data_IF_628197011342
#
_entry.id   IF_628197011342
#
_cell.length_a   1.000
_cell.length_b   1.000
_cell.length_c   1.000
_cell.angle_alpha   90.00
_cell.angle_beta   90.00
_cell.angle_gamma   90.00
#
_symmetry.space_group_name_H-M   'P 1'
#
loop_
_entity.id
_entity.type
_entity.pdbx_description
1 polymer ?
#
# COMPACT_ATOMS: atom_id res chain seq x y z
N UNK A 1 -17.73 -0.31 14.63
CA UNK A 1 -16.04 0.27 14.08
C UNK A 1 -16.01 1.60 14.65
N UNK A 2 -15.39 1.76 15.57
CA UNK A 2 -14.65 3.08 15.98
C UNK A 2 -13.37 3.78 14.77
N UNK A 3 -13.63 4.75 14.28
CA UNK A 3 -12.94 5.25 12.64
C UNK A 3 -11.92 5.13 12.65
N UNK A 4 -10.98 5.48 13.88
CA UNK A 4 -9.47 4.70 14.01
C UNK A 4 -9.38 3.37 13.43
N UNK A 5 -10.17 2.57 13.68
CA UNK A 5 -9.99 0.81 12.74
C UNK A 5 -9.53 1.25 11.00
N UNK A 6 -10.42 2.61 10.79
CA UNK A 6 -9.83 3.30 9.16
C UNK A 6 -8.88 3.60 8.93
N UNK A 7 -8.50 4.39 10.33
CA UNK A 7 -7.30 5.11 10.19
C UNK A 7 -5.43 4.15 10.19
N UNK A 8 -6.01 3.14 11.11
CA UNK A 8 -5.18 2.00 11.07
C UNK A 8 -4.81 1.33 9.85
N UNK A 9 -6.24 0.97 9.33
CA UNK A 9 -6.31 0.12 8.06
C UNK A 9 -5.58 1.59 6.83
N UNK A 10 -6.42 2.46 7.01
CA UNK A 10 -5.34 3.97 6.38
C UNK A 10 -4.17 3.84 6.49
N UNK A 11 -3.09 3.49 7.79
CA UNK A 11 -2.20 3.91 7.73
C UNK A 11 -1.32 3.00 7.06
N UNK A 12 -1.99 1.56 7.11
CA UNK A 12 -1.55 -0.20 6.05
C UNK A 12 -1.66 0.60 4.60
N UNK A 13 -2.61 1.01 4.43
CA UNK A 13 -3.14 1.46 2.83
C UNK A 13 -2.37 2.39 2.59
N UNK A 14 -2.02 3.53 2.87
CA UNK A 14 -1.14 4.62 2.87
C UNK A 14 0.66 4.26 2.57
N UNK A 15 0.91 3.40 3.48
CA UNK A 15 2.01 2.23 3.43
C UNK A 15 2.32 1.49 1.43
N UNK A 16 1.20 1.05 1.77
CA UNK A 16 0.69 0.91 0.44
C UNK A 16 1.19 1.53 -1.22
N UNK A 17 0.54 2.49 -1.01
CA UNK A 17 -0.04 3.53 -1.93
C UNK A 17 1.71 4.50 -1.83
N UNK A 18 2.94 4.52 -0.77
CA UNK A 18 3.72 5.39 -0.86
C UNK A 18 5.23 4.87 -2.12
N UNK A 19 4.39 3.13 -2.25
CA UNK A 19 5.48 3.00 -2.81
C UNK A 19 5.59 2.91 -4.59
N UNK A 20 4.16 3.95 -5.06
CA UNK A 20 3.83 3.97 -5.81
C UNK A 20 2.78 5.63 -6.30
N UNK A 21 4.03 6.67 -5.94
CA UNK A 21 3.41 7.79 -6.29
C UNK A 21 4.55 8.65 -6.10
N UNK A 22 5.46 8.65 -7.26
CA UNK A 22 6.11 10.51 -7.66
C UNK A 22 6.35 11.06 -9.00
N UNK A 23 5.59 12.48 -8.49
CA UNK A 23 5.57 13.48 -9.63
C UNK A 23 4.34 13.91 -10.47
N UNK A 24 3.32 15.22 -10.27
CA UNK A 24 3.61 16.16 -10.91
C UNK A 24 2.98 17.01 -9.99
N UNK A 25 3.70 18.53 -10.11
CA UNK A 25 2.82 19.79 -10.20
C UNK A 25 4.04 20.90 -11.10
N UNK A 26 3.76 21.17 -12.07
CA UNK A 26 3.70 22.64 -12.17
C UNK A 26 3.35 22.55 -14.30
N UNK A 27 2.15 23.58 -14.03
CA UNK A 27 1.80 24.51 -15.12
C UNK A 27 1.90 25.37 -15.51
N UNK A 28 2.52 26.29 -16.48
CA UNK A 28 2.42 27.44 -17.13
C UNK A 28 2.32 27.37 -18.56
N UNK A 29 1.01 28.60 -18.55
CA UNK A 29 0.82 28.61 -19.92
C UNK A 29 1.28 29.91 -21.10
N UNK A 30 1.48 29.68 -22.13
CA UNK A 30 2.03 30.98 -22.80
C UNK A 30 0.94 31.09 -24.20
N UNK A 31 0.50 32.53 -24.40
CA UNK A 31 -0.24 32.91 -24.93
C UNK A 31 0.36 33.45 -26.24
N UNK A 32 -0.26 33.22 -27.70
CA UNK A 32 0.02 33.96 -28.50
C UNK A 32 0.34 34.86 -29.03
N UNK A 33 1.03 35.14 -30.05
CA UNK A 33 1.54 36.41 -31.01
C UNK A 33 0.36 37.47 -31.59
N UNK A 34 -0.12 37.81 -32.28
CA UNK A 34 0.56 38.58 -33.40
C UNK A 34 1.33 39.46 -34.40
N UNK A 35 2.20 39.74 -35.69
CA UNK A 35 1.43 40.66 -36.59
C UNK A 35 3.22 41.78 -36.94
N UNK A 36 3.37 41.59 -38.03
CA UNK A 36 3.95 42.21 -39.32
C UNK A 36 4.67 43.74 -39.19
N UNK A 37 5.16 44.41 -39.84
CA UNK A 37 5.59 45.11 -41.30
C UNK A 37 6.66 45.27 -41.86
N UNK A 38 7.06 45.20 -42.92
CA UNK A 38 8.06 44.90 -43.68
C UNK A 38 9.02 46.31 -43.96
N UNK A 39 9.95 46.15 -44.03
CA UNK A 39 11.14 47.22 -44.19
C UNK A 39 11.78 47.11 -46.37
N UNK A 40 11.90 47.83 -46.93
CA UNK A 40 12.30 47.37 -48.20
C UNK A 40 13.68 47.76 -48.41
N UNK A 41 14.47 47.03 -49.10
CA UNK A 41 15.79 47.35 -49.03
C UNK A 41 16.56 47.85 -50.29
N UNK A 42 16.80 48.96 -50.69
CA UNK A 42 17.53 49.36 -52.09
C UNK A 42 18.79 48.75 -52.32
N UNK A 43 19.04 47.98 -52.93
CA UNK A 43 20.36 47.34 -53.46
C UNK A 43 21.00 48.67 -54.29
N UNK A 44 22.31 48.78 -53.55
CA UNK A 44 23.57 49.23 -54.18
C UNK A 44 24.50 48.50 -54.31
N UNK A 45 24.84 47.86 -55.53
CA UNK A 45 25.96 47.29 -56.38
C UNK A 45 27.48 47.63 -55.58
N UNK A 46 28.51 46.97 -55.14
CA UNK A 46 29.98 47.46 -55.43
C UNK A 46 30.72 45.91 -55.05
N UNK A 47 31.79 45.74 -55.83
CA UNK A 47 32.47 44.85 -56.12
C UNK A 47 33.33 44.19 -55.74
N UNK A 48 33.51 43.04 -55.70
CA UNK A 48 34.43 42.08 -55.70
C UNK A 48 35.89 41.91 -54.32
N UNK A 49 35.40 41.22 -53.08
CA UNK A 49 36.33 40.00 -53.10
C UNK A 49 37.50 40.57 -52.73
N UNK A 50 37.91 40.50 -51.40
CA UNK A 50 39.44 40.13 -50.92
C UNK A 50 39.11 39.81 -49.44
N UNK A 51 39.86 38.22 -48.93
CA UNK A 51 40.10 37.66 -48.17
C UNK A 51 38.69 37.73 -46.67
N UNK A 52 37.87 36.89 -46.69
CA UNK A 52 37.08 36.66 -45.39
C UNK A 52 37.95 35.95 -44.14
N UNK A 53 38.13 36.79 -43.34
CA UNK A 53 39.12 35.95 -42.12
C UNK A 53 38.15 34.90 -41.31
N UNK A 54 38.79 33.85 -41.38
CA UNK A 54 37.93 32.71 -40.44
C UNK A 54 37.35 33.22 -39.25
N UNK A 55 36.41 33.95 -39.19
CA UNK A 55 35.38 34.06 -38.10
C UNK A 55 35.68 32.61 -36.77
N UNK A 56 36.39 32.89 -35.97
CA UNK A 56 35.94 31.58 -35.08
C UNK A 56 34.64 31.97 -34.53
N UNK A 57 33.82 31.08 -34.98
CA UNK A 57 32.40 31.35 -33.99
C UNK A 57 32.95 30.85 -32.38
N UNK A 58 32.77 31.80 -31.75
CA UNK A 58 32.52 31.81 -30.19
C UNK A 58 31.23 31.59 -29.71
N UNK A 59 30.62 30.04 -29.54
CA UNK A 59 29.25 29.83 -28.91
C UNK A 59 29.29 30.44 -28.01
N UNK A 60 28.61 31.09 -27.26
CA UNK A 60 28.60 31.04 -25.63
C UNK A 60 28.42 29.78 -25.30
N UNK A 61 28.83 29.31 -24.03
CA UNK A 61 28.17 28.03 -23.32
C UNK A 61 27.16 28.10 -22.72
N UNK A 62 26.09 28.83 -22.67
CA UNK A 62 24.56 28.44 -22.17
C UNK A 62 23.95 27.77 -23.80
N UNK A 63 23.72 28.17 -24.90
CA UNK A 63 23.22 27.52 -25.78
C UNK A 63 23.54 26.18 -25.66
N UNK A 64 24.93 25.90 -25.57
CA UNK A 64 25.66 24.56 -25.67
C UNK A 64 25.04 23.67 -24.49
N UNK A 65 25.00 24.12 -22.86
CA UNK A 65 24.51 23.89 -21.90
C UNK A 65 22.76 23.55 -22.73
N UNK A 66 22.31 24.17 -22.70
CA UNK A 66 20.75 23.81 -22.82
C UNK A 66 20.75 22.89 -24.09
N UNK A 67 21.33 22.64 -25.17
CA UNK A 67 21.76 21.24 -25.71
C UNK A 67 21.62 20.07 -25.51
N UNK A 68 22.83 20.09 -24.38
CA UNK A 68 23.26 19.31 -23.99
C UNK A 68 22.66 18.34 -22.89
N UNK A 69 21.62 19.77 -22.16
CA UNK A 69 20.54 19.21 -21.35
C UNK A 69 19.41 18.83 -22.32
N UNK A 70 18.90 19.24 -23.51
CA UNK A 70 17.74 18.89 -24.22
C UNK A 70 18.10 17.53 -24.54
N UNK A 71 19.44 17.01 -25.52
CA UNK A 71 19.74 16.03 -25.79
C UNK A 71 19.92 14.75 -24.40
N UNK A 72 20.14 15.04 -23.25
CA UNK A 72 19.99 14.47 -22.17
C UNK A 72 18.80 14.28 -21.40
N UNK A 73 17.67 15.19 -21.47
CA UNK A 73 16.19 14.78 -21.41
C UNK A 73 15.98 13.62 -22.29
N UNK A 74 16.15 14.09 -23.75
CA UNK A 74 15.39 13.29 -24.74
C UNK A 74 16.21 11.93 -24.80
N UNK A 75 17.31 11.68 -24.66
CA UNK A 75 18.13 10.37 -24.31
C UNK A 75 17.43 9.62 -22.68
N UNK A 76 17.20 10.49 -21.79
CA UNK A 76 16.36 9.75 -21.04
C UNK A 76 14.91 9.35 -21.09
N UNK A 77 14.30 10.21 -21.48
CA UNK A 77 12.61 10.10 -22.13
C UNK A 77 13.04 8.87 -23.21
N UNK A 78 13.61 8.98 -24.43
CA UNK A 78 14.03 7.58 -24.96
C UNK A 78 13.86 6.47 -24.06
N UNK A 79 15.19 6.70 -23.04
CA UNK A 79 15.61 4.96 -22.46
C UNK A 79 14.27 4.79 -21.47
N UNK A 80 13.40 5.97 -20.54
CA UNK A 80 12.35 5.13 -20.34
C UNK A 80 11.35 4.30 -21.31
N UNK A 81 11.09 5.38 -22.67
CA UNK A 81 10.09 4.72 -23.79
C UNK A 81 10.53 3.42 -23.63
N UNK A 82 11.85 3.06 -24.21
CA UNK A 82 12.20 1.59 -24.60
C UNK A 82 12.24 0.59 -23.58
N UNK A 83 12.40 0.95 -22.23
CA UNK A 83 12.14 -0.12 -21.03
C UNK A 83 11.32 0.14 -20.45
N UNK A 84 10.49 0.91 -20.82
CA UNK A 84 9.22 0.63 -20.27
C UNK A 84 8.47 -1.00 -20.43
N UNK A 85 7.56 -1.78 -20.05
CA UNK A 85 7.41 -2.66 -19.65
C UNK A 85 6.41 -2.70 -20.86
N UNK A 86 5.49 -2.08 -20.93
CA UNK A 86 4.61 -1.77 -21.78
C UNK A 86 5.18 -2.33 -23.20
N UNK A 87 6.09 -2.01 -23.65
CA UNK A 87 7.25 -2.49 -24.83
C UNK A 87 6.66 -4.19 -24.91
N UNK A 88 6.63 -5.17 -24.17
CA UNK A 88 6.74 -6.53 -23.88
C UNK A 88 5.34 -6.79 -24.64
N UNK A 89 4.59 -6.09 -24.92
CA UNK A 89 3.29 -6.43 -25.13
C UNK A 89 3.27 -6.00 -26.86
N UNK A 90 2.55 -7.18 -27.65
CA UNK A 90 2.28 -7.01 -29.17
C UNK A 90 1.65 -5.73 -29.45
N UNK A 91 1.86 -5.18 -30.54
CA UNK A 91 1.62 -3.72 -31.05
C UNK A 91 0.24 -3.65 -30.51
N UNK A 92 -1.31 -4.33 -31.12
CA UNK A 92 -2.43 -4.29 -30.69
C UNK A 92 -2.53 -4.14 -29.35
N UNK A 93 -2.56 -4.53 -28.27
CA UNK A 93 -2.51 -4.49 -27.03
C UNK A 93 -1.95 -3.60 -26.36
N UNK A 94 -0.93 -3.22 -26.78
CA UNK A 94 0.28 -1.96 -26.29
C UNK A 94 -0.15 -0.90 -26.72
N UNK A 95 -0.96 -0.62 -27.73
CA UNK A 95 -2.14 0.57 -28.12
C UNK A 95 -3.17 0.72 -27.15
N UNK A 96 -4.16 -0.41 -26.83
CA UNK A 96 -5.14 -0.06 -25.86
C UNK A 96 -4.55 -0.37 -25.19
N UNK A 97 -3.66 -0.63 -24.20
CA UNK A 97 -2.88 -0.33 -22.99
C UNK A 97 -2.72 0.86 -22.57
N UNK A 98 -1.70 1.28 -23.66
CA UNK A 98 -1.59 2.74 -23.22
C UNK A 98 -2.51 4.17 -23.06
N UNK A 99 -3.66 3.86 -23.94
CA UNK A 99 -5.17 4.23 -23.78
C UNK A 99 -5.91 4.15 -22.53
N UNK A 100 -5.88 2.90 -21.88
CA UNK A 100 -6.69 2.35 -20.84
C UNK A 100 -5.77 3.50 -19.31
N UNK A 101 -4.23 3.40 -19.70
CA UNK A 101 -3.53 3.53 -18.41
C UNK A 101 -3.95 5.14 -18.91
N UNK A 102 -3.79 5.88 -19.94
CA UNK A 102 -4.18 7.57 -20.23
C UNK A 102 -5.11 7.80 -19.20
N UNK A 103 -6.44 7.10 -19.65
CA UNK A 103 -7.84 7.55 -19.55
C UNK A 103 -7.79 7.34 -17.36
N UNK A 104 -7.13 5.96 -17.53
CA UNK A 104 -6.96 6.56 -16.07
C UNK A 104 -5.97 7.26 -15.07
N UNK A 105 -4.79 7.75 -15.52
CA UNK A 105 -4.08 8.73 -15.15
C UNK A 105 -4.28 9.97 -15.49
N UNK A 106 -4.76 10.73 -16.72
CA UNK A 106 -4.47 11.47 -16.88
C UNK A 106 -6.12 12.07 -17.30
N UNK A 107 -7.00 11.12 -17.82
CA UNK A 107 -8.65 11.34 -18.88
C UNK A 107 -8.89 11.76 -18.04
N UNK A 108 -8.96 11.32 -16.54
CA UNK A 108 -10.13 11.26 -15.43
C UNK A 108 -11.47 10.70 -15.98
N UNK A 109 -11.27 10.00 -17.12
CA UNK A 109 -12.81 9.34 -17.69
C UNK A 109 -12.41 7.66 -17.12
N UNK A 110 -12.97 7.21 -15.65
CA UNK A 110 -12.47 6.02 -15.55
C UNK A 110 -13.38 4.91 -16.34
N UNK A 111 -14.59 4.97 -17.17
CA UNK A 111 -15.13 4.23 -17.79
C UNK A 111 -15.20 4.14 -19.19
N UNK A 112 -14.13 4.97 -19.91
CA UNK A 112 -13.21 4.98 -21.01
C UNK A 112 -12.30 4.12 -20.89
N UNK A 113 -11.54 4.13 -19.35
CA UNK A 113 -10.52 3.26 -18.99
C UNK A 113 -10.86 1.90 -19.01
N UNK A 114 -11.76 1.45 -18.45
CA UNK A 114 -12.49 0.52 -18.21
C UNK A 114 -12.60 -0.13 -19.83
N UNK A 115 -13.11 0.31 -21.02
CA UNK A 115 -13.44 -0.26 -22.58
C UNK A 115 -11.81 -0.52 -23.09
N UNK A 116 -10.93 0.35 -22.80
CA UNK A 116 -9.74 0.09 -23.55
C UNK A 116 -8.63 -1.29 -22.81
N UNK A 117 -9.21 -0.97 -21.38
CA UNK A 117 -8.49 -2.38 -20.64
C UNK A 117 -9.37 -3.74 -20.88
N UNK A 118 -10.80 -3.41 -21.35
CA UNK A 118 -11.24 -4.79 -21.66
C UNK A 118 -10.83 -5.14 -23.29
N UNK A 119 -10.67 -3.96 -24.32
CA UNK A 119 -10.37 -4.22 -25.79
C UNK A 119 -8.82 -4.88 -24.97
N UNK A 120 -7.93 -4.64 -24.38
CA UNK A 120 -6.42 -4.74 -24.77
C UNK A 120 -6.08 -6.29 -24.28
N UNK A 121 -7.24 -6.64 -23.09
CA UNK A 121 -7.45 -8.02 -22.68
C UNK A 121 -7.88 -8.68 -23.67
N UNK A 122 -8.84 -8.56 -24.33
CA UNK A 122 -9.42 -9.42 -25.28
C UNK A 122 -8.54 -9.34 -26.47
N UNK A 123 -7.89 -8.25 -27.08
CA UNK A 123 -6.65 -8.78 -27.79
C UNK A 123 -5.41 -9.54 -27.20
N UNK A 124 -5.12 -9.92 -26.02
CA UNK A 124 -3.96 -10.40 -25.31
C UNK A 124 -4.50 -11.88 -25.24
N UNK A 125 -5.91 -12.34 -25.06
CA UNK A 125 -6.15 -13.52 -25.34
C UNK A 125 -6.52 -13.80 -26.21
N UNK A 126 -6.80 -12.99 -27.64
CA UNK A 126 -6.78 -13.65 -28.77
C UNK A 126 -5.84 -14.10 -29.91
N UNK A 127 -4.61 -13.37 -29.14
CA UNK A 127 -2.58 -13.20 -30.03
C UNK A 127 -2.40 -14.53 -29.69
N UNK A 128 -2.01 -15.24 -30.74
CA UNK A 128 -1.28 -16.48 -30.87
C UNK A 128 0.15 -16.14 -30.44
N UNK A 129 0.74 -14.67 -30.63
CA UNK A 129 1.90 -14.36 -29.75
C UNK A 129 2.21 -14.47 -28.10
N UNK A 130 1.21 -14.37 -27.50
CA UNK A 130 0.90 -14.13 -26.01
C UNK A 130 0.40 -15.84 -25.37
N UNK A 131 1.61 -16.09 -25.07
CA UNK A 131 0.76 -17.49 -24.08
C UNK A 131 -0.15 -17.53 -23.84
N UNK A 132 -1.61 -17.86 -23.61
CA UNK A 132 -2.72 -18.02 -22.93
C UNK A 132 -2.29 -17.37 -21.37
N UNK A 133 -1.40 -18.12 -20.81
CA UNK A 133 -0.99 -18.01 -19.79
C UNK A 133 0.29 -17.15 -19.22
N UNK A 134 0.35 -16.27 -20.15
CA UNK A 134 1.27 -15.63 -19.83
C UNK A 134 1.08 -14.69 -19.01
N UNK A 135 2.39 -13.82 -18.25
CA UNK A 135 2.55 -12.99 -17.38
C UNK A 135 2.14 -11.90 -17.43
N UNK A 136 1.60 -11.89 -18.74
CA UNK A 136 1.27 -10.22 -19.78
C UNK A 136 -0.36 -10.36 -19.76
N UNK A 137 -0.50 -11.21 -19.18
CA UNK A 137 -1.85 -11.43 -19.18
C UNK A 137 -2.24 -11.11 -18.02
N UNK A 138 -2.00 -11.90 -16.88
CA UNK A 138 -2.21 -11.43 -16.07
C UNK A 138 -1.91 -10.03 -15.43
N UNK A 139 -0.71 -9.26 -15.40
CA UNK A 139 -0.26 -7.80 -15.31
C UNK A 139 -1.40 -7.19 -15.78
N UNK A 140 -2.22 -7.47 -17.39
CA UNK A 140 -3.62 -6.76 -17.72
C UNK A 140 -5.13 -6.40 -16.83
N UNK A 141 -5.33 -8.05 -16.33
CA UNK A 141 -6.01 -8.36 -15.32
C UNK A 141 -5.68 -8.15 -14.05
N UNK A 142 -5.02 -7.86 -13.29
CA UNK A 142 -4.31 -7.16 -12.08
C UNK A 142 -4.44 -5.55 -12.05
N UNK A 143 -4.13 -5.06 -13.19
CA UNK A 143 -4.59 -3.50 -13.24
C UNK A 143 -6.05 -2.99 -13.53
N UNK A 144 -6.47 -4.31 -14.17
CA UNK A 144 -8.28 -3.73 -14.38
C UNK A 144 -8.75 -4.14 -13.23
N UNK A 145 -8.15 -5.23 -12.59
CA UNK A 145 -9.31 -5.58 -11.32
C UNK A 145 -8.91 -4.47 -10.38
N UNK A 146 -8.08 -4.06 -10.30
CA UNK A 146 -7.66 -2.80 -9.22
C UNK A 146 -8.57 -1.43 -9.96
N UNK A 147 -8.71 -1.10 -10.77
CA UNK A 147 -9.50 -0.41 -11.67
C UNK A 147 -11.18 -0.32 -11.26
N UNK A 148 -11.53 -1.56 -11.44
CA UNK A 148 -12.63 -2.03 -11.19
C UNK A 148 -13.42 -1.56 -10.00
N UNK A 149 -12.05 -2.06 -8.65
CA UNK A 149 -12.43 -1.59 -6.93
C UNK A 149 -12.48 -0.21 -6.96
N UNK A 150 -11.51 0.52 -8.10
CA UNK A 150 -11.30 2.04 -7.87
C UNK A 150 -12.58 2.87 -7.79
N UNK A 151 -13.34 2.15 -8.80
CA UNK A 151 -14.29 2.30 -9.51
C UNK A 151 -16.11 2.27 -8.58
N UNK A 152 -15.62 1.44 -7.31
CA UNK A 152 -16.62 1.03 -6.60
C UNK A 152 -16.97 -0.14 -6.97
N UNK A 153 -16.76 -1.38 -7.76
CA UNK A 153 -17.33 -2.61 -8.44
C UNK A 153 -16.45 -3.47 -8.34
N UNK A 154 -16.69 -3.91 -6.63
CA UNK A 154 -15.37 -4.77 -6.31
C UNK A 154 -16.23 -6.87 -6.17
N UNK A 155 -17.67 -6.53 -7.21
CA UNK A 155 -17.81 -8.04 -7.38
C UNK A 155 -17.15 -8.27 -8.85
N UNK A 156 -17.14 -7.36 -10.12
CA UNK A 156 -16.44 -7.96 -11.04
C UNK A 156 -15.05 -7.69 -11.04
N UNK A 157 -14.88 -6.83 -10.17
CA UNK A 157 -12.98 -6.84 -10.13
C UNK A 157 -12.51 -8.20 -8.79
N UNK A 158 -13.89 -8.63 -8.58
CA UNK A 158 -13.66 -9.72 -7.90
C UNK A 158 -13.55 -11.16 -8.65
N UNK A 159 -14.09 -11.36 -9.86
CA UNK A 159 -14.16 -12.05 -11.03
C UNK A 159 -13.14 -11.75 -11.80
N UNK A 160 -12.42 -11.23 -11.80
CA UNK A 160 -11.53 -11.02 -12.85
C UNK A 160 -10.41 -11.19 -11.96
N UNK A 161 -9.82 -10.59 -11.04
CA UNK A 161 -8.89 -11.40 -10.08
C UNK A 161 -9.01 -12.66 -9.94
N UNK A 162 -10.19 -13.49 -9.37
CA UNK A 162 -10.88 -14.89 -9.32
C UNK A 162 -9.73 -15.45 -10.61
N UNK A 163 -10.33 -14.92 -11.98
CA UNK A 163 -9.87 -15.50 -13.53
C UNK A 163 -8.08 -15.50 -13.35
N UNK A 164 -8.14 -13.99 -12.83
CA UNK A 164 -6.51 -14.03 -13.00
C UNK A 164 -5.74 -15.18 -12.07
N UNK A 165 -5.78 -15.14 -10.81
CA UNK A 165 -5.30 -16.26 -10.54
C UNK A 165 -5.31 -17.87 -10.66
N UNK A 166 -7.06 -17.92 -11.21
CA UNK A 166 -6.92 -19.24 -12.03
C UNK A 166 -6.37 -19.42 -13.26
N UNK A 167 -5.35 -18.67 -14.17
CA UNK A 167 -4.78 -18.44 -14.95
C UNK A 167 -3.06 -18.47 -14.57
N UNK A 168 -2.98 -18.00 -13.92
CA UNK A 168 -1.53 -18.12 -13.10
C UNK A 168 -1.21 -19.42 -12.56
N UNK A 169 -2.16 -20.11 -12.16
CA UNK A 169 -2.17 -21.41 -11.50
C UNK A 169 -2.30 -22.61 -12.18
N UNK A 170 -2.99 -22.25 -13.35
CA UNK A 170 -3.05 -23.46 -13.87
C UNK A 170 -4.60 -24.50 -13.95
N UNK A 171 -5.38 -23.51 -13.05
CA UNK A 171 -6.61 -24.28 -12.62
C UNK A 171 -7.84 -23.93 -13.95
N UNK A 172 -8.43 -24.57 -13.44
CA UNK A 172 -9.82 -24.51 -14.35
C UNK A 172 -10.94 -23.30 -13.37
N UNK A 173 -11.87 -22.67 -13.96
CA UNK A 173 -12.23 -21.41 -13.86
C UNK A 173 -13.65 -22.19 -12.39
N UNK A 174 -14.06 -22.72 -12.63
CA UNK A 174 -14.97 -23.40 -11.61
C UNK A 174 -14.41 -24.00 -10.70
N UNK A 175 -13.03 -24.72 -10.52
CA UNK A 175 -12.32 -25.11 -9.83
C UNK A 175 -11.54 -23.55 -8.62
N UNK A 176 -11.80 -22.88 -9.27
CA UNK A 176 -11.02 -21.66 -8.54
C UNK A 176 -11.86 -21.47 -7.06
N UNK A 177 -13.18 -21.09 -7.34
CA UNK A 177 -14.13 -20.53 -6.86
C UNK A 177 -14.09 -21.21 -5.35
N UNK A 178 -13.67 -22.62 -5.43
CA UNK A 178 -14.00 -24.12 -4.67
C UNK A 178 -12.68 -24.34 -3.77
N UNK A 179 -11.83 -24.11 -4.31
CA UNK A 179 -10.57 -25.17 -3.97
C UNK A 179 -9.13 -24.58 -3.93
N UNK A 180 -9.30 -23.84 -3.59
CA UNK A 180 -7.74 -22.99 -2.57
C UNK A 180 -7.05 -23.95 -1.88
N UNK A 181 -7.71 -25.30 -1.25
CA UNK A 181 -6.93 -26.19 -0.26
C UNK A 181 -6.11 -26.93 -1.35
N UNK A 182 -5.93 -27.35 -2.44
CA UNK A 182 -5.61 -28.39 -2.89
C UNK A 182 -4.58 -27.72 -3.80
N UNK A 183 -3.88 -26.61 -3.90
CA UNK A 183 -2.47 -25.98 -3.96
C UNK A 183 -1.48 -25.80 -3.69
N UNK A 184 -0.51 -26.62 -3.28
CA UNK A 184 0.66 -26.36 -2.77
C UNK A 184 1.89 -25.70 -3.69
N UNK A 185 2.08 -24.18 -3.82
CA UNK A 185 2.89 -23.62 -4.34
C UNK A 185 4.34 -24.43 -3.93
N UNK A 186 4.58 -24.80 -3.29
CA UNK A 186 6.10 -25.31 -3.03
C UNK A 186 5.96 -26.28 -3.36
N UNK A 187 5.37 -26.89 -4.52
CA UNK A 187 5.38 -28.31 -5.47
C UNK A 187 4.74 -27.96 -6.99
N UNK A 188 4.70 -26.47 -7.26
CA UNK A 188 4.30 -25.96 -8.10
C UNK A 188 5.20 -25.29 -9.16
N UNK A 189 6.06 -26.26 -10.44
CA UNK A 189 7.01 -25.27 -11.46
C UNK A 189 7.01 -23.88 -11.09
N UNK A 190 6.09 -22.89 -10.83
CA UNK A 190 5.93 -21.16 -10.89
C UNK A 190 7.03 -20.80 -10.35
N UNK A 191 7.49 -20.27 -11.60
CA UNK A 191 8.69 -19.03 -11.13
C UNK A 191 7.89 -18.44 -9.54
N UNK A 192 9.51 -17.71 -8.86
CA UNK A 192 8.81 -16.80 -7.94
C UNK A 192 8.30 -15.38 -8.13
N UNK A 193 8.50 -14.97 -9.16
CA UNK A 193 7.46 -13.68 -9.39
C UNK A 193 5.67 -14.33 -9.65
N UNK A 194 5.83 -15.01 -10.53
CA UNK A 194 4.18 -15.40 -10.43
C UNK A 194 3.48 -16.07 -9.12
N UNK A 195 4.70 -16.93 -8.57
CA UNK A 195 4.01 -16.96 -6.58
C UNK A 195 3.48 -16.03 -5.95
N UNK A 196 4.80 -14.76 -6.11
CA UNK A 196 4.24 -13.50 -5.30
C UNK A 196 2.83 -12.82 -6.24
N UNK A 197 2.75 -12.75 -7.12
CA UNK A 197 1.64 -12.62 -7.78
C UNK A 197 0.26 -13.55 -7.30
N UNK A 198 0.03 -14.54 -7.52
CA UNK A 198 -0.54 -15.43 -7.06
C UNK A 198 -1.12 -14.96 -5.50
N UNK A 199 0.26 -15.15 -4.52
CA UNK A 199 -0.01 -14.40 -3.24
C UNK A 199 -0.87 -13.40 -2.98
N UNK A 200 -0.14 -12.32 -3.41
CA UNK A 200 -0.82 -10.91 -3.99
C UNK A 200 -2.28 -10.83 -4.08
N UNK A 201 -2.70 -11.61 -5.24
CA UNK A 201 -4.63 -11.23 -6.13
C UNK A 201 -5.19 -12.67 -4.18
N UNK A 202 -4.34 -13.08 -3.94
CA UNK A 202 -5.20 -14.07 -3.05
C UNK A 202 -5.32 -13.17 -1.93
N UNK A 203 -4.05 -11.90 -1.24
CA UNK A 203 -4.42 -11.42 -0.11
C UNK A 203 -5.60 -10.03 -0.83
N UNK A 204 -5.72 -9.72 -2.04
CA UNK A 204 -6.65 -8.81 -2.52
C UNK A 204 -7.62 -9.30 -2.61
N UNK A 205 -8.28 -10.55 -3.09
CA UNK A 205 -9.53 -11.06 -3.17
C UNK A 205 -9.51 -11.41 -1.69
N UNK A 206 -9.23 -11.70 -0.47
CA UNK A 206 -9.23 -11.42 0.81
C UNK A 206 -10.06 -9.97 1.34
N UNK A 207 -9.37 -8.76 0.76
CA UNK A 207 -9.97 -7.68 1.12
C UNK A 207 -11.00 -7.29 0.38
N UNK A 208 -11.77 -7.93 -0.84
CA UNK A 208 -12.96 -7.53 -1.51
C UNK A 208 -13.54 -8.61 -1.20
N UNK A 209 -13.73 -9.62 -0.86
CA UNK A 209 -14.59 -10.33 0.05
C UNK A 209 -15.17 -9.85 1.34
N UNK A 210 -14.03 -9.57 2.15
CA UNK A 210 -14.35 -8.28 2.92
C UNK A 210 -15.63 -7.25 2.77
N UNK A 211 -15.10 -6.52 1.63
CA UNK A 211 -16.09 -5.28 1.39
C UNK A 211 -17.45 -5.91 1.06
N UNK A 212 -17.92 -6.96 0.00
CA UNK A 212 -19.06 -7.98 -0.69
C UNK A 212 -19.26 -8.55 0.64
N UNK A 213 -19.15 -8.34 2.08
CA UNK A 213 -19.60 -9.26 3.09
C UNK A 213 -19.74 -10.22 3.24
N UNK A 214 -18.86 -11.80 2.69
CA UNK A 214 -18.67 -12.65 2.40
C UNK A 214 -17.28 -13.05 3.21
N UNK A 215 -17.03 -12.79 4.60
CA UNK A 215 -16.56 -12.99 4.96
C UNK A 215 -15.50 -14.91 5.41
N UNK A 216 -16.39 -15.48 4.78
CA UNK A 216 -15.88 -17.01 4.50
C UNK A 216 -14.82 -16.78 3.57
N UNK A 217 -15.25 -16.51 2.52
CA UNK A 217 -14.18 -16.44 1.39
C UNK A 217 -13.28 -15.91 1.73
N UNK A 218 -13.51 -14.62 2.47
CA UNK A 218 -12.56 -13.59 2.70
C UNK A 218 -11.18 -14.75 3.65
N UNK A 219 -11.37 -15.21 4.89
CA UNK A 219 -10.93 -16.01 5.95
C UNK A 219 -10.24 -17.00 4.93
N UNK A 220 -10.73 -17.75 3.86
CA UNK A 220 -9.99 -18.78 3.30
C UNK A 220 -9.13 -18.32 2.18
N UNK A 221 -9.08 -16.64 1.81
CA UNK A 221 -8.38 -16.22 0.74
C UNK A 221 -6.94 -15.73 1.49
N UNK A 222 -7.24 -15.26 2.75
CA UNK A 222 -6.05 -14.33 3.52
C UNK A 222 -4.96 -15.58 4.23
N UNK A 223 -6.01 -16.70 4.60
CA UNK A 223 -5.40 -18.31 5.30
C UNK A 223 -4.58 -18.88 4.31
N UNK A 224 -4.84 -19.22 3.20
CA UNK A 224 -4.65 -19.68 1.95
C UNK A 224 -3.10 -18.94 1.77
N UNK A 225 -3.21 -17.51 1.49
CA UNK A 225 -2.02 -16.79 0.60
C UNK A 225 -0.59 -16.94 2.23
N UNK A 226 -1.16 -16.57 3.94
CA UNK A 226 -0.20 -16.93 4.59
C UNK A 226 0.47 -18.71 4.97
N UNK A 227 -0.96 -19.73 4.73
CA UNK A 227 0.10 -20.63 4.49
C UNK A 227 0.89 -20.80 3.31
N UNK A 228 0.68 -20.94 2.38
CA UNK A 228 1.52 -20.82 0.81
C UNK A 228 2.58 -20.26 1.19
N UNK A 229 2.75 -19.22 1.86
CA UNK A 229 4.14 -18.09 2.15
C UNK A 229 5.05 -19.11 3.44
N UNK A 230 4.62 -19.90 4.67
CA UNK A 230 4.73 -20.74 5.29
C UNK A 230 5.72 -21.91 4.73
N UNK A 231 4.85 -22.65 4.04
CA UNK A 231 4.98 -23.71 3.18
C UNK A 231 6.37 -23.70 2.72
N UNK A 232 6.54 -22.38 1.87
CA UNK A 232 7.41 -22.06 1.01
C UNK A 232 8.96 -21.69 1.81
N UNK A 233 8.95 -21.63 2.98
CA UNK A 233 9.93 -21.46 3.78
C UNK A 233 10.19 -22.48 4.67
N UNK A 234 9.85 -23.73 4.42
CA UNK A 234 9.81 -25.03 4.95
C UNK A 234 10.98 -26.12 3.87
N UNK A 235 12.73 -26.36 4.37
CA UNK A 235 12.68 -26.98 3.67
C UNK A 235 12.54 -28.07 3.50
N UNK A 236 12.36 -28.29 1.77
CA UNK A 236 11.97 -29.74 1.12
C UNK A 236 12.70 -30.76 1.48
N UNK A 237 11.20 -31.37 2.49
CA UNK A 237 11.45 -32.40 3.06
C UNK A 237 11.86 -34.25 1.91
N UNK A 238 12.35 -33.30 1.38
CA UNK A 238 12.22 -34.89 -0.22
C UNK A 238 14.06 -35.45 -0.10
N UNK A 239 14.65 -35.48 1.29
CA UNK A 239 16.00 -36.04 1.07
C UNK A 239 16.01 -37.12 2.97
N UNK A 240 14.98 -36.53 3.72
CA UNK A 240 15.09 -37.09 4.86
C UNK A 240 13.47 -37.75 5.57
N UNK A 241 13.52 -38.96 5.32
CA UNK A 241 12.15 -39.77 6.53
C UNK A 241 12.73 -39.39 7.56
N UNK A 242 12.55 -38.26 8.39
CA UNK A 242 13.28 -37.66 9.11
C UNK A 242 11.58 -36.80 9.64
N UNK A 243 10.84 -37.02 10.52
CA UNK A 243 9.62 -37.16 10.83
C UNK A 243 9.79 -36.08 11.58
N UNK A 244 9.90 -34.35 11.40
CA UNK A 244 10.40 -33.22 12.39
C UNK A 244 9.77 -32.89 13.53
N UNK A 245 10.10 -32.84 14.67
CA UNK A 245 9.46 -32.48 15.58
C UNK A 245 8.29 -31.36 15.61
N UNK A 246 7.00 -31.29 15.46
CA UNK A 246 6.07 -30.19 15.53
C UNK A 246 6.64 -29.18 15.54
N UNK A 247 7.75 -29.03 16.63
CA UNK A 247 8.02 -27.86 17.34
C UNK A 247 9.06 -26.80 16.19
N UNK A 248 9.55 -28.09 15.56
CA UNK A 248 10.79 -27.55 14.67
C UNK A 248 9.86 -27.22 12.54
N UNK A 249 8.40 -27.46 12.82
CA UNK A 249 7.61 -26.82 11.59
C UNK A 249 7.88 -24.93 12.06
N UNK A 250 9.01 -24.22 12.31
CA UNK A 250 9.00 -22.84 12.85
C UNK A 250 9.44 -22.58 11.81
N UNK A 251 8.67 -21.04 11.00
CA UNK A 251 8.86 -20.43 9.87
C UNK A 251 10.55 -19.33 10.22
N UNK A 252 11.37 -19.96 9.42
CA UNK A 252 12.44 -19.78 9.05
C UNK A 252 12.71 -18.48 8.21
N UNK A 253 12.97 -17.48 9.27
CA UNK A 253 13.15 -16.01 8.31
C UNK A 253 14.67 -16.21 8.10
N UNK A 254 16.09 -17.02 8.03
CA UNK A 254 17.20 -17.44 7.23
C UNK A 254 16.94 -18.01 5.97
N UNK A 255 15.94 -18.91 6.13
CA UNK A 255 16.13 -19.77 4.83
C UNK A 255 14.95 -19.41 3.51
N UNK A 256 13.85 -18.26 3.35
CA UNK A 256 13.34 -18.03 2.57
C UNK A 256 13.97 -17.84 0.80
N UNK A 257 12.86 -18.45 0.76
CA UNK A 257 13.30 -17.89 -1.07
C UNK A 257 13.32 -17.01 -1.26
N UNK A 258 14.73 -16.62 -2.68
CA UNK A 258 14.41 -15.02 -3.09
C UNK A 258 13.37 -14.03 -3.32
N UNK A 259 12.34 -14.65 -3.74
CA UNK A 259 11.11 -13.84 -4.20
C UNK A 259 10.19 -14.00 -3.36
N UNK A 260 10.52 -14.03 -2.03
CA UNK A 260 9.60 -13.99 -0.69
C UNK A 260 10.74 -13.34 0.31
N UNK A 261 9.55 -12.23 0.77
CA UNK A 261 10.56 -11.11 2.09
C UNK A 261 9.73 -11.21 3.25
N UNK A 262 10.24 -10.76 4.31
CA UNK A 262 10.34 -11.01 5.82
C UNK A 262 9.27 -9.51 5.57
N UNK A 263 8.72 -8.96 5.00
CA UNK A 263 8.01 -7.62 4.88
C UNK A 263 6.91 -8.17 3.98
N UNK A 264 6.84 -9.20 2.88
CA UNK A 264 5.78 -9.78 2.50
C UNK A 264 4.76 -10.65 3.37
N UNK A 265 5.63 -11.45 4.25
CA UNK A 265 5.19 -12.54 5.02
C UNK A 265 4.48 -11.55 6.23
N UNK A 266 5.41 -10.49 7.02
CA UNK A 266 4.70 -9.69 7.96
C UNK A 266 3.49 -8.69 7.43
N UNK A 267 3.45 -8.27 6.21
CA UNK A 267 2.22 -7.45 5.55
C UNK A 267 1.22 -8.77 5.89
N UNK A 268 1.45 -9.71 4.74
CA UNK A 268 -0.04 -10.85 4.91
C UNK A 268 -0.45 -11.31 5.79
N UNK A 269 0.48 -11.19 7.03
CA UNK A 269 0.30 -11.67 8.05
C UNK A 269 -0.75 -10.39 9.12
N UNK A 270 -0.33 -9.42 8.91
CA UNK A 270 -1.02 -8.21 9.54
C UNK A 270 -2.00 -8.02 8.86
N UNK A 271 -2.67 -8.41 7.44
CA UNK A 271 -3.64 -8.30 7.17
C UNK A 271 -4.57 -9.03 7.66
N UNK A 272 -4.15 -11.06 7.83
CA UNK A 272 -5.23 -11.40 8.31
C UNK A 272 -5.56 -11.57 9.91
N UNK A 273 -4.43 -10.61 10.44
CA UNK A 273 -4.64 -10.53 11.90
C UNK A 273 -5.94 -9.39 12.07
N UNK A 274 -5.79 -8.24 11.24
CA UNK A 274 -6.46 -6.89 11.32
C UNK A 274 -7.91 -7.85 10.64
N UNK A 275 -8.17 -8.73 9.80
CA UNK A 275 -9.34 -9.57 9.20
C UNK A 275 -9.81 -10.08 11.05
N UNK A 276 -8.84 -10.96 11.29
CA UNK A 276 -9.88 -11.30 12.63
C UNK A 276 -9.83 -10.15 13.69
N UNK A 277 -9.16 -9.59 14.02
CA UNK A 277 -9.62 -8.47 15.08
C UNK A 277 -10.81 -7.74 14.43
N UNK A 278 -10.83 -7.11 13.69
CA UNK A 278 -11.95 -6.41 13.39
C UNK A 278 -13.94 -6.76 13.59
N UNK A 279 -13.41 -8.91 13.74
CA UNK A 279 -14.34 -9.90 13.84
C UNK A 279 -14.54 -10.33 15.04
N UNK A 280 -13.61 -9.21 15.96
CA UNK A 280 -13.20 -9.40 17.76
C UNK A 280 -12.73 -11.06 17.60
N UNK A 281 -12.35 -11.73 16.56
CA UNK A 281 -11.95 -13.13 17.12
C UNK A 281 -9.86 -12.70 17.41
N UNK A 282 -9.81 -12.20 18.80
CA UNK A 282 -9.21 -11.55 19.00
C UNK A 282 -8.05 -12.64 19.49
N UNK A 283 -8.22 -14.02 19.87
CA UNK A 283 -7.25 -14.92 20.28
C UNK A 283 -6.37 -15.73 18.80
N UNK A 284 -6.96 -15.20 17.52
CA UNK A 284 -6.56 -15.55 16.17
C UNK A 284 -5.60 -13.90 16.02
N UNK A 285 -5.98 -13.26 16.14
CA UNK A 285 -5.51 -11.91 15.77
C UNK A 285 -3.95 -11.63 16.12
N UNK A 286 -4.02 -12.12 17.93
CA UNK A 286 -2.88 -12.04 18.31
C UNK A 286 -1.57 -12.12 18.00
N UNK A 287 -1.47 -13.71 17.79
CA UNK A 287 -0.63 -13.90 17.92
C UNK A 287 -0.04 -14.21 16.03
N UNK A 288 -0.58 -13.65 15.41
CA UNK A 288 -0.27 -12.78 14.20
C UNK A 288 0.12 -11.72 13.87
N UNK A 289 -0.31 -10.90 14.82
CA UNK A 289 -0.07 -8.95 14.76
C UNK A 289 2.11 -9.25 15.55
N UNK A 290 1.72 -10.01 16.77
CA UNK A 290 3.17 -10.42 16.78
C UNK A 290 3.99 -11.06 16.73
N UNK A 291 3.49 -12.17 15.50
CA UNK A 291 4.80 -12.66 14.82
C UNK A 291 4.78 -11.67 13.73
N UNK A 292 3.63 -11.13 13.27
CA UNK A 292 4.42 -9.98 12.17
C UNK A 292 5.58 -8.89 13.06
N UNK A 293 5.11 -8.66 14.01
CA UNK A 293 6.43 -7.42 14.38
C UNK A 293 7.50 -8.00 14.80
N UNK A 294 7.91 -9.74 14.95
CA UNK A 294 8.83 -10.08 14.84
C UNK A 294 9.96 -10.55 13.70
N UNK A 295 8.79 -9.87 12.38
CA UNK A 295 9.88 -10.39 11.31
C UNK A 295 10.39 -9.30 10.74
N UNK A 296 9.98 -7.66 11.03
CA UNK A 296 10.53 -6.65 11.05
C UNK A 296 11.70 -6.69 11.79
N UNK A 297 13.20 -6.48 10.78
CA UNK A 297 14.56 -6.80 10.94
C UNK A 297 14.87 -5.62 12.51
N UNK A 298 14.14 -5.58 12.62
CA UNK A 298 14.59 -3.99 14.19
C UNK A 298 12.84 -4.03 14.62
N UNK A 299 12.38 -4.43 15.70
CA UNK A 299 11.26 -4.15 16.37
C UNK A 299 11.13 -2.71 16.74
N UNK A 300 12.37 -1.98 16.74
CA UNK A 300 12.49 -0.83 17.31
C UNK A 300 13.24 0.22 16.49
N UNK A 301 13.26 -0.16 15.20
CA UNK A 301 14.37 0.92 14.31
C UNK A 301 13.08 1.06 12.98
N UNK A 302 12.16 1.15 13.40
CA UNK A 302 11.05 0.74 11.68
C UNK A 302 10.34 1.78 12.42
N UNK A 303 9.21 2.47 12.12
CA UNK A 303 7.98 3.13 12.15
C UNK A 303 6.65 2.30 11.91
N UNK A 304 6.98 1.27 10.94
CA UNK A 304 5.85 0.52 11.35
C UNK A 304 5.55 -0.82 12.22
N UNK A 305 6.87 -1.01 12.90
CA UNK A 305 6.83 -1.56 14.32
C UNK A 305 5.82 -0.98 15.27
N UNK A 306 5.62 0.70 15.09
CA UNK A 306 5.01 1.29 15.73
C UNK A 306 3.53 1.24 15.60
N UNK A 307 2.96 1.01 14.35
CA UNK A 307 1.82 0.51 13.73
C UNK A 307 1.23 -0.70 14.20
N UNK A 308 2.04 -1.73 14.12
CA UNK A 308 1.34 -3.04 14.68
C UNK A 308 1.68 -3.25 16.15
N UNK A 309 2.24 -2.24 17.08
CA UNK A 309 2.02 -2.11 18.82
C UNK A 309 0.90 -1.40 18.79
N UNK A 310 -0.01 -0.35 17.96
CA UNK A 310 -1.56 -0.19 18.08
C UNK A 310 -2.18 -0.69 18.04
N UNK A 311 -1.78 -1.75 17.08
CA UNK A 311 -2.99 -2.70 16.48
C UNK A 311 -2.96 -3.89 17.90
N UNK A 312 -1.53 -4.51 18.26
CA UNK A 312 -1.54 -5.15 19.60
C UNK A 312 -2.17 -4.67 20.89
N UNK A 313 -1.97 -3.56 20.85
CA UNK A 313 -2.94 -2.48 21.91
C UNK A 313 -4.50 -2.50 21.89
N UNK A 314 -4.83 -2.24 20.77
CA UNK A 314 -6.04 -2.59 20.49
C UNK A 314 -6.97 -3.64 20.63
N UNK A 315 -6.28 -4.81 20.26
CA UNK A 315 -6.71 -6.52 20.65
C UNK A 315 -6.97 -6.62 22.51
N UNK A 316 -5.53 -6.17 23.07
CA UNK A 316 -5.68 -6.29 24.41
C UNK A 316 -6.90 -5.74 25.29
N UNK A 317 -6.60 -4.17 24.55
CA UNK A 317 -8.16 -3.41 25.10
C UNK A 317 -9.14 -4.24 24.35
N UNK A 318 -9.35 -5.08 23.42
CA UNK A 318 -10.91 -5.66 23.54
C UNK A 318 -11.05 -7.01 23.54
N UNK A 319 -10.10 -7.44 24.44
CA UNK A 319 -9.70 -8.69 25.18
C UNK A 319 -10.14 -8.07 26.77
N UNK A 320 -10.23 -6.66 27.30
CA UNK A 320 -10.14 -6.10 28.44
C UNK A 320 -9.27 -6.06 29.63
N UNK A 321 -7.92 -6.83 28.69
CA UNK A 321 -6.67 -6.70 29.11
C UNK A 321 -6.19 -5.38 29.17
N UNK A 322 -6.65 -4.41 29.86
CA UNK A 322 -6.19 -2.91 29.62
C UNK A 322 -4.93 -2.76 30.35
N UNK A 323 -4.35 -3.19 31.38
CA UNK A 323 -2.98 -2.94 31.73
C UNK A 323 -2.18 -3.17 30.47
N UNK A 324 -1.86 -4.63 29.54
CA UNK A 324 -1.26 -4.87 28.41
C UNK A 324 -1.37 -4.23 27.51
N UNK A 325 -2.88 -3.46 27.31
CA UNK A 325 -3.00 -2.78 26.34
C UNK A 325 -2.27 -1.48 26.10
N UNK A 326 -2.41 -1.03 27.84
CA UNK A 326 -1.35 0.22 28.06
C UNK A 326 -0.18 -0.08 27.65
N UNK A 327 0.87 -0.82 28.40
CA UNK A 327 1.73 -0.85 28.05
C UNK A 327 2.44 -1.18 26.54
N UNK A 328 1.85 -1.95 25.67
CA UNK A 328 1.76 -1.98 24.28
C UNK A 328 1.71 -0.81 23.76
N UNK A 329 0.73 0.58 24.01
CA UNK A 329 0.54 1.74 23.76
C UNK A 329 1.86 2.36 23.82
N UNK A 330 2.44 2.62 24.78
CA UNK A 330 3.35 3.18 25.93
C UNK A 330 4.98 2.87 25.12
N UNK A 331 4.69 1.23 24.86
CA UNK A 331 5.90 0.60 24.25
C UNK A 331 6.17 1.80 22.58
N UNK A 332 4.97 1.76 21.91
CA UNK A 332 5.01 2.05 20.69
C UNK A 332 4.94 3.53 20.66
N UNK A 333 4.83 4.47 21.69
CA UNK A 333 4.93 5.86 21.76
C UNK A 333 6.38 6.39 21.77
N UNK A 334 7.24 5.72 22.85
CA UNK A 334 8.30 5.45 22.82
C UNK A 334 9.28 5.04 21.66
N UNK A 335 9.17 4.09 21.09
CA UNK A 335 9.21 4.26 19.60
C UNK A 335 9.24 4.85 18.93
N UNK A 336 7.81 5.50 18.55
CA UNK A 336 7.75 6.80 17.43
C UNK A 336 7.75 7.77 17.84
N UNK A 337 8.00 8.31 19.36
CA UNK A 337 9.01 9.26 19.64
C UNK A 337 10.12 9.73 19.58
N UNK A 338 11.10 8.58 19.04
CA UNK A 338 12.81 8.14 18.96
C UNK A 338 12.78 9.27 17.76
N UNK A 339 13.21 10.31 17.16
CA UNK A 339 13.34 10.82 16.13
C UNK A 339 14.41 9.69 15.04
N UNK A 340 15.42 8.88 15.90
CA UNK A 340 16.02 7.94 14.77
C UNK A 340 15.04 6.93 14.35
N UNK A 341 14.33 6.55 15.12
CA UNK A 341 13.09 5.53 14.18
C UNK A 341 13.13 5.93 12.88
N UNK A 342 13.32 5.32 12.22
CA UNK A 342 12.36 4.82 10.63
C UNK A 342 14.28 5.33 10.33
N UNK A 343 15.13 5.81 10.59
CA UNK A 343 15.91 6.64 9.49
C UNK A 343 16.78 5.46 8.69
N UNK A 344 17.29 4.62 9.76
CA UNK A 344 18.01 3.82 8.64
C UNK A 344 17.35 2.78 7.30
N UNK A 345 15.86 2.52 7.91
CA UNK A 345 14.98 1.70 6.76
C UNK A 345 14.36 3.01 5.61
N UNK A 346 14.75 3.83 5.89
CA UNK A 346 14.62 5.44 5.03
C UNK A 346 12.68 5.19 4.63
N UNK A 347 12.25 4.71 6.39
CA UNK A 347 10.66 4.94 6.24
C UNK A 347 10.39 6.83 6.16
N UNK A 348 9.08 6.75 5.77
CA UNK A 348 8.48 8.32 5.95
C UNK A 348 7.95 8.37 7.78
N UNK A 349 9.06 9.69 8.06
CA UNK A 349 8.36 9.99 9.26
C UNK A 349 7.07 9.98 9.86
N UNK A 350 6.47 10.46 8.85
CA UNK A 350 5.00 10.93 8.69
C UNK A 350 4.36 9.42 9.50
N UNK A 351 4.65 8.04 8.98
CA UNK A 351 4.20 7.00 9.77
C UNK A 351 4.15 6.94 10.81
N UNK A 352 5.34 7.24 11.88
CA UNK A 352 5.61 7.37 13.14
C UNK A 352 4.35 8.38 13.81
N UNK A 353 4.91 9.08 13.19
CA UNK A 353 3.69 10.56 13.88
C UNK A 353 2.36 10.33 13.75
N UNK A 354 1.88 9.65 13.05
CA UNK A 354 0.06 8.86 12.52
C UNK A 354 -0.03 8.11 13.81
N UNK A 355 1.06 7.02 13.99
CA UNK A 355 1.09 5.77 14.59
C UNK A 355 0.73 6.62 16.38
N UNK A 356 1.87 7.53 16.73
CA UNK A 356 1.47 8.15 17.60
C UNK A 356 0.33 8.80 18.23
N UNK A 357 -0.65 9.37 17.28
CA UNK A 357 -1.90 9.71 17.14
C UNK A 357 -2.47 9.38 17.71
N UNK A 358 -2.46 7.85 16.73
CA UNK A 358 -3.43 6.57 17.15
C UNK A 358 -3.21 5.87 18.75
N UNK A 359 -1.99 5.88 19.11
CA UNK A 359 -1.65 5.19 20.42
C UNK A 359 -2.01 6.03 21.41
N UNK A 360 -1.85 7.72 21.38
CA UNK A 360 -2.26 8.49 22.43
C UNK A 360 -4.03 8.40 22.87
N UNK A 361 -4.72 7.98 21.18
CA UNK A 361 -5.87 7.75 21.33
C UNK A 361 -6.32 6.18 21.80
N UNK A 362 -5.85 5.52 21.64
CA UNK A 362 -6.09 3.97 22.31
C UNK A 362 -6.35 4.05 23.41
N UNK A 363 -4.95 4.64 24.09
CA UNK A 363 -4.82 4.82 25.74
C UNK A 363 -6.10 5.72 26.16
N UNK A 364 -6.38 6.87 25.36
CA UNK A 364 -7.89 7.50 25.92
C UNK A 364 -8.67 7.05 25.94
N UNK A 365 -9.30 5.50 24.68
CA UNK A 365 -10.10 4.98 24.82
C UNK A 365 -10.07 3.52 25.92
N UNK A 366 -8.99 3.66 26.71
CA UNK A 366 -8.62 2.37 27.98
C UNK A 366 -9.01 3.06 29.03
N UNK A 367 -8.66 3.78 29.21
CA UNK A 367 -9.32 4.94 30.43
C UNK A 367 -10.93 5.22 30.36
N UNK A 368 -11.50 5.53 29.30
CA UNK A 368 -12.82 5.46 29.40
C UNK A 368 -13.44 4.26 29.78
N UNK A 369 -12.83 3.56 28.60
CA UNK A 369 -13.49 2.01 29.30
C UNK A 369 -13.66 1.52 30.71
N UNK A 370 -12.55 1.94 31.45
CA UNK A 370 -12.04 1.59 32.81
C UNK A 370 -12.90 2.40 33.65
N UNK A 371 -13.56 3.45 33.19
CA UNK A 371 -13.87 4.43 33.79
C UNK A 371 -13.39 5.66 34.78
N UNK A 372 -12.24 6.21 33.94
CA UNK A 372 -11.57 6.87 34.55
C UNK A 372 -11.29 8.35 33.29
N UNK A 373 -12.43 9.52 33.84
CA UNK A 373 -12.77 10.17 32.91
C UNK A 373 -11.24 11.12 32.84
N UNK A 374 -11.24 11.26 33.38
CA UNK A 374 -10.10 12.23 33.41
C UNK A 374 -8.79 12.17 32.99
N UNK A 375 -8.69 10.59 32.77
CA UNK A 375 -7.06 10.17 32.65
C UNK A 375 -7.70 9.83 30.88
N UNK A 376 -8.81 9.56 30.72
CA UNK A 376 -9.23 9.78 29.21
C UNK A 376 -8.86 11.60 28.68
N UNK A 377 -9.40 11.96 29.04
CA UNK A 377 -9.60 13.85 28.82
C UNK A 377 -8.20 13.73 28.38
N UNK A 378 -7.03 13.64 29.53
CA UNK A 378 -5.40 14.13 29.45
C UNK A 378 -5.08 13.69 27.73
N UNK A 379 -5.01 12.62 27.92
CA UNK A 379 -4.64 11.15 26.39
C UNK A 379 -5.54 11.75 24.86
N UNK A 380 -6.72 12.10 25.30
CA UNK A 380 -7.50 12.66 23.90
C UNK A 380 -7.05 14.30 23.46
N UNK A 381 -6.60 14.94 24.88
CA UNK A 381 -5.94 16.50 24.19
C UNK A 381 -4.86 16.48 23.60
N UNK A 382 -3.62 15.23 24.58
CA UNK A 382 -2.21 15.02 23.88
C UNK A 382 -2.54 14.32 22.21
N UNK A 383 -3.66 13.88 22.29
CA UNK A 383 -3.83 12.86 20.97
C UNK A 383 -4.04 14.25 19.66
N UNK A 384 -5.09 14.88 19.95
CA UNK A 384 -5.25 16.40 19.51
C UNK A 384 -4.66 17.72 19.15
N UNK A 385 -3.45 17.38 20.50
CA UNK A 385 -2.31 18.48 20.35
C UNK A 385 -1.30 17.97 19.29
N UNK A 386 -1.24 16.75 19.26
CA UNK A 386 0.14 16.45 18.25
C UNK A 386 -0.83 16.03 16.91
N UNK A 387 -2.05 15.79 16.53
CA UNK A 387 -2.45 15.60 15.17
C UNK A 387 -2.65 17.38 14.32
N UNK A 388 -2.92 18.04 15.42
CA UNK A 388 -3.11 19.68 15.45
C UNK A 388 -1.38 20.48 14.46
N UNK A 389 -0.50 19.79 15.59
CA UNK A 389 0.94 20.36 15.23
C UNK A 389 1.21 19.57 13.99
N UNK A 390 1.33 18.93 13.68
CA UNK A 390 1.27 17.79 12.70
C UNK A 390 0.17 17.58 11.03
N UNK A 391 -1.06 18.41 11.10
CA UNK A 391 -2.15 18.99 10.51
C UNK A 391 -2.71 17.59 10.01
N UNK A 392 -2.85 16.69 10.83
CA UNK A 392 -3.25 15.45 10.76
C UNK A 392 -5.07 15.57 10.97
N UNK A 393 -5.25 16.05 10.03
CA UNK A 393 -6.91 16.20 9.74
C UNK A 393 -7.93 15.29 10.27
N UNK A 394 -7.64 13.73 9.90
CA UNK A 394 -8.39 13.09 10.37
C UNK A 394 -8.09 12.88 11.86
N UNK A 395 -7.34 12.59 12.06
CA UNK A 395 -6.78 11.77 13.79
C UNK A 395 -7.23 13.29 14.59
N UNK A 396 -6.82 14.41 14.42
CA UNK A 396 -7.76 15.09 15.19
C UNK A 396 -9.21 15.58 15.21
N UNK A 397 -10.03 15.04 13.79
CA UNK A 397 -11.21 15.12 14.22
C UNK A 397 -11.69 14.15 15.03
N UNK A 398 -11.15 12.93 15.46
CA UNK A 398 -11.60 12.15 15.93
C UNK A 398 -11.28 12.38 17.61
N UNK A 399 -9.93 12.77 17.64
CA UNK A 399 -9.71 13.06 18.78
C UNK A 399 -10.67 14.30 19.35
N UNK A 400 -11.17 15.17 18.85
CA UNK A 400 -12.14 16.20 19.19
C UNK A 400 -13.95 15.14 19.64
N UNK A 401 -13.86 14.22 18.65
CA UNK A 401 -15.25 13.56 18.87
C UNK A 401 -15.22 12.57 20.44
N UNK A 402 -14.07 12.37 20.49
CA UNK A 402 -13.88 11.38 21.83
C UNK A 402 -14.12 12.64 22.89
N UNK A 403 -13.40 13.80 22.86
CA UNK A 403 -13.01 14.14 24.10
C UNK A 403 -14.90 15.19 24.63
N UNK A 404 -15.01 15.30 22.90
CA UNK A 404 -16.70 15.72 23.03
C UNK A 404 -17.58 14.86 24.37
N UNK A 405 -17.61 13.31 23.25
CA UNK A 405 -18.19 12.40 24.08
C UNK A 405 -17.44 12.14 25.67
N UNK A 406 -16.30 11.91 25.99
CA UNK A 406 -15.77 11.86 27.38
C UNK A 406 -16.71 13.66 28.46
N UNK A 407 -16.47 14.55 27.64
CA UNK A 407 -17.09 15.39 28.46
C UNK A 407 -18.64 15.44 28.84
N UNK A 408 -19.53 14.82 27.95
CA UNK A 408 -20.69 14.85 28.01
C UNK A 408 -21.04 13.82 29.17
N UNK A 409 -20.20 12.69 29.05
CA UNK A 409 -20.57 11.63 30.11
C UNK A 409 -20.29 12.17 31.65
N UNK A 410 -19.11 12.75 31.61
CA UNK A 410 -18.64 13.43 32.84
C UNK A 410 -19.45 14.36 33.27
N UNK A 411 -20.12 15.40 32.50
CA UNK A 411 -20.80 15.90 32.99
C UNK A 411 -22.60 14.79 33.82
N UNK A 412 -22.58 14.03 32.94
CA UNK A 412 -24.00 13.71 33.40
C UNK A 412 -23.64 12.45 34.40
N UNK A 413 -22.67 12.34 34.87
CA UNK A 413 -21.95 11.43 35.79
C UNK A 413 -22.45 12.70 37.14
N UNK A 414 -21.42 13.40 37.40
CA UNK A 414 -21.89 14.34 37.93
C UNK A 414 -23.53 14.89 38.41
N UNK A 415 -24.26 15.47 37.20
CA UNK A 415 -25.35 15.49 37.49
C UNK A 415 -26.12 14.41 38.05
N UNK A 416 -26.15 13.36 37.75
CA UNK A 416 -26.87 12.19 38.23
C UNK A 416 -26.17 11.35 39.95
N UNK A 417 -24.99 11.92 40.27
CA UNK A 417 -24.52 11.92 41.58
C UNK A 417 -23.76 11.01 41.38
N UNK A 418 -23.57 9.96 41.12
CA UNK A 418 -22.91 9.17 40.95
C UNK A 418 -20.97 9.27 41.08
N UNK A 419 -20.70 10.65 41.09
CA UNK A 419 -19.63 10.90 40.97
C UNK A 419 -19.62 11.02 42.85
N UNK A 420 -19.25 9.87 43.55
CA UNK A 420 -18.56 10.06 45.02
C UNK A 420 -18.31 9.06 45.70
N UNK A 421 -17.93 7.70 44.88
CA UNK A 421 -17.83 6.72 45.37
C UNK A 421 -17.24 5.27 45.05
N UNK A 422 -15.80 6.33 45.00
CA UNK A 422 -14.29 5.61 44.25
C UNK A 422 -13.20 6.04 44.90
N UNK A 423 -13.46 7.00 46.21
CA UNK A 423 -12.03 7.22 46.65
C UNK A 423 -12.03 6.78 48.32
N UNK A 424 -12.40 5.82 47.74
CA UNK A 424 -11.72 4.98 49.47
C UNK A 424 -11.12 3.36 48.91
N UNK A 425 -9.96 3.03 48.67
CA UNK A 425 -9.16 2.25 49.44
C UNK A 425 -7.50 3.04 49.30
N UNK A 426 -7.64 3.22 50.50
CA UNK A 426 -5.48 3.98 51.08
C UNK A 426 -4.93 2.35 50.76
#
# INVERSE_FOLDING_TARGET
>A
MSTLQRISSQCVRSYRTSLGSSMSRRGTQVKLQPRLQPVRIVAKNAPFSSYAPTRRIQIPPLPIALCVFGFGCLGFGLYQYFTSDIQKYPVPVRQALRKALYYENYGNDPSLAEDYYKQALELALAGEELENHSRYVSGIMIQYGTLLEQQGKPREARDVLTNCISLILHINKEDAANFVKNVDLAQTELDGEDRMKALGIAQKLGDLNVQLKDDAAAEKWYNWSVEQMFKSTLPNANGSGMELDAKEKLFNAENMPKWLTKTDVGASMEALAAFYAERRKYDFALPLYLRSLTLYPAVREECHAAVLMCNVSEVFAGMGQYQEAIKWAEDGIELAKNPNTGKKAGDDRRICDEALGVLLHNIGMVYEQTGDMQGALVYYNRCRKHAQDLKLVATKREAEVALKRVKLNDQAAVESGRSSMFDQKL
#
